data_IF_081183905215
#
_entry.id   IF_081183905215
#
_cell.length_a   1.000
_cell.length_b   1.000
_cell.length_c   1.000
_cell.angle_alpha   90.00
_cell.angle_beta   90.00
_cell.angle_gamma   90.00
#
_symmetry.space_group_name_H-M   'P 1'
#
loop_
_entity.id
_entity.type
_entity.pdbx_description
1 polymer ?
#
# COMPACT_ATOMS: atom_id res chain seq x y z
N UNK A 1 5.39 -7.42 5.30
CA UNK A 1 6.38 -6.88 4.86
C UNK A 1 7.38 -8.61 4.55
N UNK A 2 8.05 -8.78 3.32
CA UNK A 2 8.58 -9.70 3.03
C UNK A 2 10.27 -9.58 2.86
N UNK A 3 11.03 -10.41 3.63
CA UNK A 3 12.15 -10.11 3.92
C UNK A 3 12.71 -10.59 2.46
N UNK A 4 14.36 -9.34 2.40
CA UNK A 4 14.89 -9.24 1.28
C UNK A 4 15.14 -10.67 0.71
N UNK A 5 15.61 -11.32 1.42
CA UNK A 5 16.24 -12.75 1.04
C UNK A 5 14.96 -13.93 0.90
N UNK A 6 14.02 -13.15 0.80
CA UNK A 6 12.49 -14.48 0.43
C UNK A 6 12.30 -13.39 -1.33
N UNK A 7 12.39 -12.82 -1.72
CA UNK A 7 12.40 -12.22 -2.55
C UNK A 7 12.26 -13.29 -4.05
N UNK A 8 11.85 -13.70 -4.94
CA UNK A 8 11.49 -14.88 -5.68
C UNK A 8 11.46 -16.05 -5.57
N UNK A 9 10.85 -16.30 -4.09
CA UNK A 9 10.83 -17.76 -3.84
C UNK A 9 8.89 -17.69 -3.55
N UNK A 10 8.59 -17.28 -4.51
CA UNK A 10 6.51 -17.32 -4.40
C UNK A 10 6.29 -16.60 -2.99
N UNK A 11 6.83 -16.56 -2.33
CA UNK A 11 6.08 -16.54 -1.01
C UNK A 11 5.06 -14.91 -0.85
N UNK A 12 5.33 -13.55 -1.50
CA UNK A 12 4.65 -12.23 -2.02
C UNK A 12 3.43 -13.00 -3.13
N UNK A 13 3.99 -13.68 -3.87
CA UNK A 13 2.19 -14.05 -4.27
C UNK A 13 1.36 -14.64 -3.27
N UNK A 14 1.61 -15.82 -2.46
CA UNK A 14 0.91 -16.42 -2.02
C UNK A 14 0.49 -15.56 -0.93
N UNK A 15 1.09 -14.71 -0.39
CA UNK A 15 0.52 -13.35 0.65
C UNK A 15 -0.70 -12.76 0.00
N UNK A 16 -0.38 -12.32 -1.57
CA UNK A 16 -1.17 -11.31 -2.47
C UNK A 16 -2.54 -11.93 -2.72
N UNK A 17 -2.38 -13.44 -2.81
CA UNK A 17 -3.66 -14.14 -2.97
C UNK A 17 -4.10 -14.43 -1.92
N UNK A 18 -3.87 -14.56 -0.74
CA UNK A 18 -4.62 -14.48 0.59
C UNK A 18 -5.44 -14.12 1.06
N UNK A 19 -5.01 -12.38 0.54
CA UNK A 19 -5.16 -11.02 0.90
C UNK A 19 -6.50 -10.64 -0.48
N UNK A 20 -6.51 -11.25 -1.32
CA UNK A 20 -7.64 -11.29 -2.57
C UNK A 20 -8.48 -11.81 -1.82
N UNK A 21 -8.46 -13.40 -0.91
CA UNK A 21 -9.17 -14.22 -0.96
C UNK A 21 -9.74 -13.64 0.01
N UNK A 22 -9.31 -12.53 1.06
CA UNK A 22 -9.84 -11.86 2.31
C UNK A 22 -10.67 -10.56 1.94
N UNK A 23 -10.06 -9.95 0.88
CA UNK A 23 -11.11 -8.84 0.42
C UNK A 23 -12.17 -9.24 -0.41
N UNK A 24 -12.29 -10.39 -1.02
CA UNK A 24 -13.24 -10.82 -2.00
C UNK A 24 -14.70 -11.36 -0.76
N UNK A 25 -14.28 -12.08 0.52
CA UNK A 25 -14.60 -12.43 1.49
C UNK A 25 -15.85 -11.63 2.26
N UNK A 26 -14.83 -10.28 2.08
CA UNK A 26 -15.26 -9.00 3.15
C UNK A 26 -15.90 -7.91 2.23
N UNK A 27 -16.29 -8.70 0.71
CA UNK A 27 -16.83 -7.27 -0.11
C UNK A 27 -16.10 -5.74 -0.35
N UNK A 28 -14.74 -6.40 -0.13
CA UNK A 28 -13.93 -4.84 -0.50
C UNK A 28 -13.85 -4.93 -2.11
N UNK A 29 -14.16 -3.59 -2.87
CA UNK A 29 -13.97 -2.80 -4.16
C UNK A 29 -12.64 -2.81 -4.52
N UNK A 30 -11.79 -2.96 -3.48
CA UNK A 30 -9.74 -2.60 -3.84
C UNK A 30 -9.04 -2.85 -2.82
N UNK A 31 -8.14 -2.71 -2.83
CA UNK A 31 -7.15 -2.58 -1.97
C UNK A 31 -5.59 -1.64 -2.24
N UNK A 32 -5.91 -0.89 -1.22
CA UNK A 32 -4.60 0.38 -1.63
C UNK A 32 -3.94 -0.09 -0.15
N UNK A 33 -2.16 0.15 -1.36
CA UNK A 33 -1.61 0.33 -0.73
C UNK A 33 -0.35 1.02 -1.05
N UNK A 34 0.80 1.18 -0.08
CA UNK A 34 1.78 2.50 -0.54
C UNK A 34 2.92 1.59 -0.85
N UNK A 35 3.92 2.13 -2.09
CA UNK A 35 5.10 2.00 -2.65
C UNK A 35 5.95 2.41 -2.41
N UNK A 36 7.03 2.64 -2.28
CA UNK A 36 8.00 3.54 -2.42
C UNK A 36 8.42 3.74 -3.66
N UNK A 37 8.70 5.46 -4.01
CA UNK A 37 9.77 5.67 -5.94
C UNK A 37 10.37 4.87 -6.34
N UNK A 38 11.62 4.56 -5.63
CA UNK A 38 12.47 3.89 -5.72
C UNK A 38 12.71 2.62 -6.07
N UNK A 39 11.20 1.68 -5.03
CA UNK A 39 11.48 0.13 -5.20
C UNK A 39 10.98 0.04 -6.51
N UNK A 40 11.30 -0.17 -8.11
CA UNK A 40 10.95 -0.93 -9.41
C UNK A 40 10.61 -2.23 -9.58
N UNK A 41 11.20 -3.23 -8.25
CA UNK A 41 11.00 -4.88 -8.35
C UNK A 41 9.61 -4.54 -7.55
N UNK A 42 9.10 -3.80 -6.73
CA UNK A 42 7.90 -4.00 -5.99
C UNK A 42 6.46 -3.48 -6.79
N UNK A 43 7.19 -2.27 -7.16
CA UNK A 43 6.26 -1.80 -8.70
C UNK A 43 5.80 -2.05 -9.41
N UNK A 44 6.88 -2.86 -10.44
CA UNK A 44 6.74 -4.20 -11.33
C UNK A 44 5.80 -4.98 -10.76
N UNK A 45 5.89 -5.78 -9.61
CA UNK A 45 5.60 -6.80 -9.11
C UNK A 45 4.03 -6.48 -8.70
N UNK A 46 3.52 -5.14 -8.44
CA UNK A 46 2.04 -5.06 -8.47
C UNK A 46 1.44 -4.85 -9.86
N UNK A 47 1.84 -3.91 -10.41
CA UNK A 47 1.30 -3.41 -12.04
C UNK A 47 1.21 -4.63 -12.64
N UNK A 48 2.42 -5.73 -12.40
CA UNK A 48 1.70 -6.84 -13.37
C UNK A 48 0.72 -7.85 -13.20
N UNK A 49 -0.37 -7.30 -11.70
CA UNK A 49 -1.03 -7.50 -10.92
C UNK A 49 -2.27 -7.25 -11.43
N UNK A 50 -2.19 -6.15 -11.72
CA UNK A 50 -3.13 -4.73 -12.87
C UNK A 50 -3.64 -3.58 -11.43
N UNK A 51 -1.95 -3.42 -10.84
CA UNK A 51 -2.34 -2.06 -9.89
C UNK A 51 -1.63 -0.83 -10.57
N UNK A 52 -2.67 -0.20 -10.06
CA UNK A 52 -2.72 1.62 -11.01
C UNK A 52 -2.04 2.59 -9.72
N UNK A 53 -0.87 3.05 -10.24
CA UNK A 53 -0.71 4.30 -9.27
C UNK A 53 -1.29 5.48 -9.75
N UNK A 54 -2.12 5.64 -8.34
CA UNK A 54 -2.94 6.24 -7.98
C UNK A 54 -2.50 8.04 -7.77
N UNK A 55 -1.09 8.38 -7.39
CA UNK A 55 -0.35 9.06 -7.05
C UNK A 55 0.28 9.88 -8.28
N UNK A 56 0.02 8.61 -9.47
CA UNK A 56 0.62 9.29 -10.88
C UNK A 56 -0.97 9.88 -11.84
N UNK A 57 -1.71 9.08 -11.46
CA UNK A 57 -3.28 9.49 -11.93
C UNK A 57 -4.11 10.34 -11.67
N UNK A 58 -4.18 10.19 -10.43
CA UNK A 58 -4.98 11.01 -9.55
C UNK A 58 -4.49 12.13 -9.38
N UNK A 59 -3.30 12.52 -8.73
CA UNK A 59 -2.35 13.38 -8.06
C UNK A 59 -2.15 13.21 -6.68
N UNK A 60 -2.68 11.74 -6.13
CA UNK A 60 -2.63 11.83 -4.87
C UNK A 60 -1.67 12.22 -4.18
N UNK A 61 -1.32 12.43 -2.81
CA UNK A 61 -0.06 12.69 -1.88
C UNK A 61 -0.43 12.60 -0.37
N UNK A 62 0.05 11.50 0.66
CA UNK A 62 -0.06 11.07 1.63
C UNK A 62 0.85 12.61 2.62
N UNK A 63 -0.74 12.91 3.38
CA UNK A 63 -0.50 13.50 4.35
C UNK A 63 -0.28 13.10 5.65
N UNK A 64 0.62 13.59 7.06
CA UNK A 64 0.70 12.97 8.03
C UNK A 64 0.34 14.29 9.13
N UNK A 65 -0.58 14.56 10.22
CA UNK A 65 -0.63 15.32 11.05
C UNK A 65 0.54 14.73 12.04
N UNK A 66 1.80 14.77 13.00
CA UNK A 66 2.19 13.94 14.04
C UNK A 66 1.17 14.52 15.11
N UNK A 67 1.55 13.79 16.40
CA UNK A 67 0.51 13.72 17.42
C UNK A 67 0.30 15.32 18.09
N UNK A 68 1.70 15.56 18.24
CA UNK A 68 1.93 17.19 19.00
C UNK A 68 1.07 18.26 17.93
N UNK A 69 1.22 18.27 17.04
CA UNK A 69 0.06 19.49 15.94
C UNK A 69 -1.18 18.53 16.44
N UNK A 70 -1.54 17.67 16.65
CA UNK A 70 -3.06 17.24 16.93
C UNK A 70 -3.86 17.67 17.83
N UNK A 71 -2.76 17.22 19.14
CA UNK A 71 -2.60 17.95 20.49
C UNK A 71 -2.80 19.78 20.32
N UNK A 72 -1.69 20.40 19.77
CA UNK A 72 -1.98 21.78 19.92
C UNK A 72 -3.69 22.27 19.41
N UNK A 73 -3.63 21.32 17.88
CA UNK A 73 -5.12 22.10 17.21
C UNK A 73 -6.39 21.76 18.50
N UNK A 74 -6.52 20.91 18.83
CA UNK A 74 -7.58 19.98 19.97
C UNK A 74 -7.49 21.42 21.02
N UNK A 75 -6.29 21.99 21.27
CA UNK A 75 -6.00 23.27 22.59
C UNK A 75 -6.50 24.56 22.32
N UNK A 76 -6.49 24.82 20.91
CA UNK A 76 -6.72 26.06 20.01
C UNK A 76 -8.28 26.42 20.50
N UNK A 77 -8.70 27.54 20.96
CA UNK A 77 -10.11 27.94 21.40
C UNK A 77 -10.45 28.44 20.17
#
# INVERSE_FOLDING_TARGET
>A
MVFLFLLGFGIGSEILKNLSQVAMKCRCSSMHFLVAEWNEPSINFYKRRGASDLSSEEGWRLFKIDKEYLVKMAAEE
#
